data_IF_882223021748
#
_entry.id   IF_882223021748
#
_cell.length_a   1.000
_cell.length_b   1.000
_cell.length_c   1.000
_cell.angle_alpha   90.00
_cell.angle_beta   90.00
_cell.angle_gamma   90.00
#
_symmetry.space_group_name_H-M   'P 1'
#
loop_
_entity.id
_entity.type
_entity.pdbx_description
1 polymer ?
#
# COMPACT_ATOMS: atom_id res chain seq x y z
N UNK A 1 23.55 24.03 -51.68
CA UNK A 1 24.92 25.20 -50.83
C UNK A 1 24.44 25.68 -49.55
N UNK A 2 25.19 26.20 -48.83
CA UNK A 2 24.58 27.22 -47.54
C UNK A 2 24.59 25.55 -46.12
N UNK A 3 25.83 25.19 -45.68
CA UNK A 3 26.28 25.59 -44.69
C UNK A 3 25.87 25.77 -43.34
N UNK A 4 25.83 24.31 -42.56
CA UNK A 4 26.50 24.29 -41.62
C UNK A 4 26.82 25.58 -40.28
N UNK A 5 26.10 24.76 -38.99
CA UNK A 5 27.14 25.60 -37.62
C UNK A 5 26.46 24.82 -36.70
N UNK A 6 27.25 23.69 -36.08
CA UNK A 6 27.02 23.02 -34.82
C UNK A 6 27.95 23.99 -34.18
N UNK A 7 27.59 24.07 -32.68
CA UNK A 7 28.07 24.67 -32.01
C UNK A 7 28.05 23.41 -30.25
N UNK A 8 28.97 23.07 -29.62
CA UNK A 8 30.42 23.27 -29.43
C UNK A 8 30.54 22.67 -28.16
N UNK A 9 31.78 21.13 -28.41
CA UNK A 9 32.36 20.77 -27.64
C UNK A 9 33.40 21.75 -27.27
N UNK A 10 33.62 21.49 -25.91
CA UNK A 10 35.11 21.79 -25.32
C UNK A 10 34.92 22.03 -23.95
N UNK A 11 35.75 21.24 -23.32
CA UNK A 11 37.13 21.22 -22.06
C UNK A 11 37.05 22.20 -21.07
N UNK A 12 38.11 22.01 -20.42
CA UNK A 12 38.58 20.92 -19.40
C UNK A 12 39.36 21.68 -17.90
N UNK A 13 39.97 20.74 -17.38
CA UNK A 13 41.36 21.01 -16.74
C UNK A 13 41.34 21.87 -14.94
N UNK A 14 41.46 21.03 -14.10
CA UNK A 14 42.80 20.86 -12.99
C UNK A 14 42.90 21.20 -11.76
N UNK A 15 43.11 20.82 -10.99
CA UNK A 15 44.75 21.91 -9.56
C UNK A 15 43.74 20.81 -8.57
N UNK A 16 44.76 19.82 -8.06
CA UNK A 16 46.11 19.26 -7.78
C UNK A 16 46.79 20.30 -6.37
N UNK A 17 46.60 19.75 -5.01
CA UNK A 17 47.77 19.77 -4.22
C UNK A 17 46.95 18.81 -3.34
N UNK A 18 48.10 17.84 -2.94
CA UNK A 18 49.39 17.45 -1.95
C UNK A 18 49.52 17.38 -0.41
N UNK A 19 50.24 16.16 0.18
CA UNK A 19 50.04 16.21 1.27
C UNK A 19 50.96 16.78 2.10
N UNK A 20 50.82 16.41 3.67
CA UNK A 20 51.41 16.76 4.74
C UNK A 20 51.76 15.44 5.45
N UNK A 21 53.02 14.89 5.52
CA UNK A 21 53.23 14.26 6.34
C UNK A 21 53.85 14.25 7.70
N UNK A 22 53.59 13.54 8.47
CA UNK A 22 54.27 13.23 9.98
C UNK A 22 54.39 11.61 10.37
N UNK A 23 55.63 11.42 10.74
CA UNK A 23 56.39 10.44 10.87
C UNK A 23 57.14 10.30 12.49
N UNK A 24 57.06 8.94 12.69
CA UNK A 24 57.71 8.64 13.40
C UNK A 24 57.61 8.93 15.24
N UNK A 25 57.82 7.72 15.61
CA UNK A 25 58.69 6.85 16.03
C UNK A 25 58.31 5.78 17.49
N UNK A 26 58.95 4.76 17.23
CA UNK A 26 59.08 3.26 17.82
C UNK A 26 59.62 2.93 19.27
N UNK A 27 58.69 2.52 20.29
CA UNK A 27 59.25 1.54 21.03
C UNK A 27 60.08 1.40 22.29
N UNK A 28 60.00 0.63 23.06
CA UNK A 28 59.76 -0.80 23.48
C UNK A 28 59.88 -1.35 24.97
N UNK A 29 58.97 -2.32 25.24
CA UNK A 29 59.29 -3.72 26.38
C UNK A 29 59.07 -3.25 27.67
N UNK A 30 58.38 -4.62 27.81
CA UNK A 30 58.25 -5.21 29.38
C UNK A 30 58.08 -4.95 30.82
N UNK A 31 57.52 -5.70 31.41
CA UNK A 31 57.10 -6.99 32.93
C UNK A 31 56.39 -6.13 33.68
N UNK A 32 54.66 -6.68 33.58
CA UNK A 32 54.83 -8.02 35.20
C UNK A 32 55.37 -7.85 36.59
N UNK A 33 54.51 -8.20 37.17
CA UNK A 33 54.54 -8.74 38.80
C UNK A 33 54.21 -7.13 39.88
N UNK A 34 52.91 -7.38 40.17
CA UNK A 34 52.19 -8.16 41.55
C UNK A 34 53.33 -7.03 42.82
N UNK A 35 52.20 -6.84 44.18
CA UNK A 35 51.06 -6.84 44.54
C UNK A 35 51.02 -5.99 45.56
N UNK A 36 49.80 -6.37 46.65
CA UNK A 36 49.52 -6.25 48.03
C UNK A 36 49.87 -4.50 48.39
N UNK A 37 48.98 -3.84 49.35
CA UNK A 37 47.95 -4.87 50.73
C UNK A 37 47.24 -3.27 50.63
N UNK A 38 46.15 -4.07 51.30
CA UNK A 38 44.88 -2.88 52.00
C UNK A 38 45.72 -1.96 53.31
N UNK A 39 45.42 -0.78 53.51
CA UNK A 39 44.54 -0.46 54.60
C UNK A 39 43.16 0.52 54.30
N UNK A 40 42.92 0.32 56.05
CA UNK A 40 41.77 0.01 56.28
C UNK A 40 40.90 1.53 56.49
N UNK A 41 39.53 1.13 55.79
CA UNK A 41 38.80 2.37 56.87
C UNK A 41 39.15 3.64 57.45
N UNK A 42 38.43 4.50 56.75
CA UNK A 42 37.46 6.17 57.49
C UNK A 42 36.62 6.42 56.68
N UNK A 43 35.69 5.90 57.01
CA UNK A 43 34.30 5.90 57.97
C UNK A 43 33.39 7.93 57.48
N UNK A 44 32.54 7.87 56.87
CA UNK A 44 31.30 9.16 57.20
C UNK A 44 31.96 9.86 56.01
N UNK A 45 30.66 10.60 55.44
CA UNK A 45 29.02 10.51 56.00
C UNK A 45 28.32 10.88 54.39
N UNK A 46 27.11 9.70 54.37
CA UNK A 46 25.94 10.70 53.78
C UNK A 46 26.24 11.96 52.67
N UNK A 47 25.62 11.61 51.48
CA UNK A 47 25.59 12.25 50.23
C UNK A 47 24.63 11.26 49.63
N UNK A 48 23.34 10.86 49.56
CA UNK A 48 22.13 10.94 48.75
C UNK A 48 22.04 11.56 48.15
N UNK A 49 22.19 11.66 46.96
CA UNK A 49 20.82 12.08 45.52
C UNK A 49 21.30 13.59 45.62
N UNK A 50 22.10 14.17 44.29
CA UNK A 50 21.36 14.38 43.05
C UNK A 50 22.75 15.20 42.17
N UNK A 51 22.29 14.98 41.22
CA UNK A 51 22.89 14.95 39.92
C UNK A 51 24.33 14.19 39.44
N UNK A 52 24.67 13.44 38.35
CA UNK A 52 25.29 13.59 37.62
C UNK A 52 25.04 12.78 36.39
N UNK A 53 23.90 12.50 35.40
CA UNK A 53 23.96 12.74 33.99
C UNK A 53 25.17 12.05 33.23
N UNK A 54 24.71 10.93 32.20
CA UNK A 54 25.23 11.18 30.82
C UNK A 54 26.24 10.01 31.02
N UNK A 55 26.24 8.71 31.42
CA UNK A 55 26.48 7.20 30.59
C UNK A 55 25.56 6.58 29.84
N UNK A 56 24.72 6.27 28.81
CA UNK A 56 24.22 5.30 28.42
C UNK A 56 24.16 5.85 26.47
N UNK A 57 25.31 5.70 25.72
CA UNK A 57 25.07 5.71 24.29
C UNK A 57 26.57 5.09 23.75
N UNK A 58 26.76 3.85 23.20
CA UNK A 58 27.06 3.50 22.13
C UNK A 58 27.38 1.39 22.20
N UNK A 59 26.52 1.23 21.51
CA UNK A 59 26.67 -0.20 20.85
C UNK A 59 25.19 0.12 19.87
N UNK A 60 25.20 0.30 18.44
CA UNK A 60 24.37 0.42 17.38
C UNK A 60 25.40 -0.50 16.69
N UNK A 61 24.72 -1.86 16.35
CA UNK A 61 25.08 -2.07 15.18
C UNK A 61 24.39 -3.88 14.63
N UNK A 62 23.52 -4.02 14.43
CA UNK A 62 22.85 -5.17 13.52
C UNK A 62 21.14 -4.74 13.24
N UNK A 63 20.90 -3.56 12.76
CA UNK A 63 19.57 -3.13 12.28
C UNK A 63 18.90 -4.36 10.85
N UNK A 64 18.83 -5.61 11.46
CA UNK A 64 17.77 -6.02 10.33
C UNK A 64 16.90 -4.93 10.50
N UNK A 65 16.65 -4.69 8.62
CA UNK A 65 15.71 -4.05 8.33
C UNK A 65 14.12 -4.65 8.12
N UNK A 66 14.00 -4.45 9.28
CA UNK A 66 12.10 -4.46 9.56
C UNK A 66 12.06 -3.09 8.80
N UNK A 67 11.93 -2.82 7.34
CA UNK A 67 10.92 -2.01 7.05
C UNK A 67 9.79 -1.97 7.29
N UNK A 68 8.58 -1.40 8.15
CA UNK A 68 7.74 -1.15 8.38
C UNK A 68 6.92 -0.43 7.48
N UNK A 69 6.25 -1.07 6.39
CA UNK A 69 5.47 -0.59 5.38
C UNK A 69 4.19 -0.46 6.57
N UNK A 70 4.58 0.64 7.06
CA UNK A 70 3.22 1.09 8.06
C UNK A 70 1.64 1.10 7.06
N UNK A 71 0.67 1.45 7.56
CA UNK A 71 -0.54 1.50 7.06
C UNK A 71 -0.92 2.61 6.07
N UNK A 72 0.31 3.47 6.60
CA UNK A 72 0.58 4.85 5.49
C UNK A 72 0.84 4.99 4.39
N UNK A 73 1.35 3.78 3.78
CA UNK A 73 1.85 3.84 2.55
C UNK A 73 1.24 3.14 1.53
N UNK A 74 0.04 2.55 1.63
CA UNK A 74 -0.69 1.72 0.94
C UNK A 74 -2.16 3.00 0.41
N UNK A 75 -2.09 4.27 -0.75
CA UNK A 75 -2.86 4.89 -0.62
C UNK A 75 -4.14 4.16 -1.92
N UNK A 76 -5.25 4.67 -0.99
CA UNK A 76 -6.14 4.22 -2.22
C UNK A 76 -7.43 5.40 -2.18
N UNK A 77 -7.39 5.11 -4.03
CA UNK A 77 -7.70 6.12 -5.02
C UNK A 77 -8.85 5.66 -5.30
N UNK A 78 -9.92 6.73 -5.54
CA UNK A 78 -11.51 6.73 -6.19
C UNK A 78 -12.31 5.09 -6.20
N UNK A 79 -12.40 5.15 -4.66
CA UNK A 79 -13.04 3.75 -4.38
C UNK A 79 -14.68 4.21 -4.99
N UNK A 80 -15.65 3.15 -5.88
CA UNK A 80 -16.45 3.17 -6.00
C UNK A 80 -17.05 2.11 -5.96
N UNK A 81 -18.28 1.33 -5.88
CA UNK A 81 -18.90 -0.01 -6.06
C UNK A 81 -20.41 0.46 -6.81
N UNK A 82 -20.78 -0.42 -7.40
CA UNK A 82 -21.70 -0.46 -8.63
C UNK A 82 -23.63 -1.15 -7.27
N UNK A 83 -24.46 0.07 -7.60
CA UNK A 83 -25.33 -0.28 -7.00
C UNK A 83 -26.32 -1.80 -7.28
N UNK A 84 -26.87 -2.05 -6.19
CA UNK A 84 -27.32 -3.55 -6.49
C UNK A 84 -28.12 -3.70 -6.31
N UNK A 85 -29.28 -3.75 -6.76
CA UNK A 85 -30.79 -4.09 -6.96
C UNK A 85 -31.78 -5.28 -5.52
N UNK A 86 -32.59 -5.01 -5.22
CA UNK A 86 -33.19 -6.13 -4.36
C UNK A 86 -33.30 -7.38 -5.12
N UNK A 87 -32.84 -8.42 -4.28
CA UNK A 87 -32.74 -9.79 -4.99
C UNK A 87 -31.49 -10.00 -6.13
N UNK A 88 -30.44 -9.13 -6.19
CA UNK A 88 -29.38 -9.46 -6.68
C UNK A 88 -28.40 -9.90 -5.39
N UNK A 89 -27.92 -11.17 -5.96
CA UNK A 89 -26.66 -11.92 -4.62
C UNK A 89 -25.55 -11.30 -5.25
N UNK A 90 -24.89 -10.73 -5.89
CA UNK A 90 -23.77 -10.38 -6.21
C UNK A 90 -23.65 -8.82 -6.73
N UNK A 91 -22.41 -8.39 -6.34
CA UNK A 91 -22.02 -6.72 -6.31
C UNK A 91 -20.86 -7.15 -6.66
N UNK A 92 -20.34 -5.32 -7.41
CA UNK A 92 -18.54 -5.62 -7.53
C UNK A 92 -18.41 -3.88 -7.51
N UNK A 93 -16.85 -3.84 -6.34
CA UNK A 93 -16.33 -2.93 -6.34
C UNK A 93 -15.01 -2.47 -7.09
N UNK A 94 -15.11 -1.42 -6.93
CA UNK A 94 -13.42 -1.08 -7.91
C UNK A 94 -12.85 0.45 -7.24
N UNK A 95 -11.63 0.17 -7.43
CA UNK A 95 -10.37 1.46 -7.10
C UNK A 95 -8.85 1.29 -7.62
N UNK A 96 -8.49 2.38 -7.16
CA UNK A 96 -7.02 2.46 -7.36
C UNK A 96 -6.22 1.84 -6.11
N UNK A 97 -5.35 0.89 -6.41
CA UNK A 97 -4.43 0.74 -5.02
C UNK A 97 -2.98 1.58 -5.48
N UNK A 98 -2.25 2.25 -4.59
CA UNK A 98 -0.92 2.47 -5.28
C UNK A 98 -0.44 2.37 -3.79
N UNK A 99 0.94 1.72 -3.91
CA UNK A 99 1.73 1.37 -2.63
C UNK A 99 2.72 2.46 -2.90
N UNK A 100 2.77 3.47 -1.41
CA UNK A 100 3.79 4.53 -1.64
C UNK A 100 4.78 4.18 -1.01
N UNK A 101 5.07 2.95 -0.30
CA UNK A 101 6.03 2.32 0.39
C UNK A 101 7.39 2.15 -0.49
N UNK A 102 8.72 1.25 0.20
CA UNK A 102 9.85 1.16 -0.37
C UNK A 102 9.52 -0.61 -0.68
N UNK A 103 8.61 -1.06 0.19
CA UNK A 103 8.80 -2.52 -0.34
C UNK A 103 7.47 -3.14 -0.32
N UNK A 104 7.39 -4.08 -1.23
CA UNK A 104 6.38 -4.90 -1.94
C UNK A 104 5.44 -5.65 -0.92
N UNK A 105 4.27 -4.89 -1.02
CA UNK A 105 2.80 -5.47 -0.65
C UNK A 105 1.78 -6.20 -1.20
N UNK A 106 1.24 -7.39 -0.44
CA UNK A 106 0.03 -8.19 -0.47
C UNK A 106 -1.45 -7.79 -0.26
N UNK A 107 -2.11 -7.31 -1.19
CA UNK A 107 -3.74 -7.67 -0.73
C UNK A 107 -4.13 -8.87 -0.86
N UNK A 108 -4.37 -9.51 0.53
CA UNK A 108 -4.76 -10.58 1.07
C UNK A 108 -6.20 -10.90 0.57
N UNK A 109 -7.17 -9.69 0.99
CA UNK A 109 -8.51 -10.01 1.01
C UNK A 109 -9.28 -8.93 1.53
N UNK A 110 -10.43 -8.75 1.46
CA UNK A 110 -11.34 -7.62 1.37
C UNK A 110 -12.61 -7.96 2.22
N UNK A 111 -12.97 -7.03 3.36
CA UNK A 111 -14.38 -7.54 4.06
C UNK A 111 -15.24 -6.32 4.25
N UNK A 112 -16.53 -6.84 4.28
CA UNK A 112 -17.65 -6.21 4.72
C UNK A 112 -18.36 -6.09 5.18
N UNK A 113 -19.70 -5.68 6.10
CA UNK A 113 -20.65 -5.68 6.12
C UNK A 113 -21.71 -6.47 5.53
N UNK A 114 -21.90 -6.04 3.93
CA UNK A 114 -22.80 -5.65 3.28
C UNK A 114 -22.58 -6.99 2.44
N UNK A 115 -22.31 -8.46 2.47
CA UNK A 115 -21.88 -9.43 2.01
C UNK A 115 -21.59 -10.45 2.62
N UNK A 116 -22.12 -11.76 2.37
CA UNK A 116 -21.43 -12.91 2.98
C UNK A 116 -19.95 -13.19 2.70
N UNK A 117 -19.22 -13.25 1.39
CA UNK A 117 -17.96 -13.51 1.18
C UNK A 117 -17.95 -12.23 0.33
N UNK A 118 -16.52 -12.40 0.35
CA UNK A 118 -15.60 -11.02 -0.36
C UNK A 118 -14.74 -11.98 -0.93
N UNK A 119 -14.37 -11.85 -2.54
CA UNK A 119 -13.26 -12.23 -2.90
C UNK A 119 -12.45 -11.58 -4.31
N UNK A 120 -11.48 -11.15 -4.61
CA UNK A 120 -10.57 -11.16 -5.44
C UNK A 120 -10.59 -11.57 -6.69
N UNK A 121 -10.83 -11.08 -7.87
CA UNK A 121 -11.43 -11.68 -9.21
C UNK A 121 -10.40 -10.70 -10.47
N UNK A 122 -9.94 -11.41 -10.68
CA UNK A 122 -9.18 -10.94 -12.55
C UNK A 122 -9.91 -11.27 -13.21
N UNK A 123 -9.94 -10.64 -14.70
CA UNK A 123 -10.69 -11.39 -16.01
C UNK A 123 -9.74 -11.37 -16.86
N UNK A 124 -9.40 -12.52 -17.08
CA UNK A 124 -8.33 -13.00 -18.12
C UNK A 124 -8.96 -13.33 -19.76
N UNK A 125 -8.31 -13.74 -20.07
CA UNK A 125 -9.13 -14.30 -21.89
C UNK A 125 -8.22 -16.03 -21.63
N UNK A 126 -8.99 -16.46 -21.86
CA UNK A 126 -8.73 -18.00 -22.06
C UNK A 126 -9.19 -18.61 -23.55
N UNK A 127 -8.61 -19.04 -23.99
CA UNK A 127 -8.73 -19.60 -25.23
C UNK A 127 -9.91 -18.44 -26.35
N UNK A 128 -9.70 -17.40 -25.75
CA UNK A 128 -10.93 -16.45 -26.84
C UNK A 128 -11.94 -15.95 -26.30
N UNK A 129 -12.20 -16.44 -24.99
CA UNK A 129 -13.49 -16.52 -23.77
C UNK A 129 -12.87 -15.85 -22.87
N UNK A 130 -13.61 -14.47 -22.11
CA UNK A 130 -13.64 -13.64 -21.21
C UNK A 130 -13.84 -14.62 -19.86
N UNK A 131 -12.93 -14.93 -19.30
CA UNK A 131 -13.10 -15.58 -17.95
C UNK A 131 -12.66 -14.60 -16.65
N UNK A 132 -13.48 -15.09 -15.78
CA UNK A 132 -13.60 -14.20 -14.64
C UNK A 132 -12.73 -15.29 -13.33
N UNK A 133 -11.41 -15.29 -13.10
CA UNK A 133 -11.02 -16.15 -11.61
C UNK A 133 -10.87 -15.53 -10.11
N UNK A 134 -11.12 -16.08 -9.22
CA UNK A 134 -10.36 -15.65 -8.01
C UNK A 134 -8.96 -15.61 -7.43
N UNK A 135 -8.18 -14.60 -7.18
CA UNK A 135 -7.03 -14.82 -6.87
C UNK A 135 -6.76 -14.68 -5.81
N UNK A 136 -6.17 -15.35 -4.58
CA UNK A 136 -5.75 -15.80 -3.76
C UNK A 136 -5.01 -13.97 -2.92
N UNK A 137 -4.29 -13.25 -3.91
CA UNK A 137 -3.69 -12.32 -3.56
C UNK A 137 -3.29 -11.75 -4.69
N UNK A 138 -3.25 -9.95 -4.43
CA UNK A 138 -2.71 -8.43 -5.53
C UNK A 138 -1.60 -8.38 -4.99
N UNK A 139 -0.50 -8.46 -5.72
CA UNK A 139 1.28 -7.90 -5.50
C UNK A 139 1.04 -6.78 -5.81
N UNK A 140 1.64 -5.52 -4.86
CA UNK A 140 1.64 -4.37 -5.51
C UNK A 140 3.29 -3.64 -5.18
N UNK A 141 4.11 -4.11 -5.83
CA UNK A 141 5.33 -3.25 -5.79
C UNK A 141 5.79 -1.62 -5.26
N UNK A 142 6.81 -2.17 -4.54
CA UNK A 142 7.08 -0.40 -4.41
C UNK A 142 6.95 0.57 -5.60
N UNK A 143 6.19 1.87 -5.22
CA UNK A 143 5.50 2.75 -5.81
C UNK A 143 4.70 2.33 -6.98
N UNK A 144 4.03 1.22 -7.11
CA UNK A 144 3.60 0.60 -8.07
C UNK A 144 2.04 1.11 -7.87
N UNK A 145 1.29 0.90 -8.76
CA UNK A 145 -0.50 1.58 -8.87
C UNK A 145 -1.12 0.21 -9.79
N UNK A 146 -1.88 -0.89 -8.88
CA UNK A 146 -2.83 -1.47 -9.50
C UNK A 146 -4.32 -1.27 -9.58
N UNK A 147 -5.14 -0.72 -10.25
CA UNK A 147 -6.66 -0.68 -10.91
C UNK A 147 -7.24 -1.79 -10.88
N UNK A 148 -8.09 -1.35 -9.63
CA UNK A 148 -9.38 -2.36 -9.83
C UNK A 148 -10.26 -1.47 -10.49
N UNK A 149 -10.69 -2.36 -12.03
CA UNK A 149 -11.91 -1.70 -13.40
C UNK A 149 -12.69 -2.87 -13.30
N UNK A 150 -14.01 -2.45 -14.02
CA UNK A 150 -14.34 -3.55 -14.93
C UNK A 150 -13.42 -4.11 -16.19
N UNK A 151 -13.47 -5.25 -16.04
CA UNK A 151 -12.55 -6.20 -17.49
C UNK A 151 -11.45 -6.38 -17.03
N UNK A 152 -10.44 -6.20 -15.42
CA UNK A 152 -9.04 -6.67 -15.26
C UNK A 152 -9.77 -6.90 -13.59
N UNK A 153 -8.66 -6.73 -12.37
CA UNK A 153 -9.18 -6.90 -11.20
C UNK A 153 -10.20 -5.70 -10.45
N UNK A 154 -11.10 -6.78 -9.80
CA UNK A 154 -11.84 -6.04 -9.17
C UNK A 154 -12.44 -6.89 -8.24
N UNK A 155 -13.38 -6.29 -6.75
CA UNK A 155 -13.67 -6.72 -5.91
C UNK A 155 -15.29 -7.29 -5.73
N UNK A 156 -15.38 -8.65 -5.64
CA UNK A 156 -16.55 -9.66 -6.09
C UNK A 156 -16.94 -9.53 -4.84
N UNK A 157 -18.48 -9.32 -4.82
CA UNK A 157 -19.33 -9.47 -3.05
C UNK A 157 -19.98 -10.23 -3.42
N UNK A 158 -20.10 -11.50 -3.21
CA UNK A 158 -21.35 -12.72 -2.79
C UNK A 158 -22.37 -12.76 -1.82
N UNK A 159 -23.33 -13.13 -1.71
CA UNK A 159 -24.54 -13.22 -0.47
C UNK A 159 -24.43 -11.50 -0.05
N UNK A 160 -24.74 -11.02 -1.02
CA UNK A 160 -25.28 -9.69 -0.67
C UNK A 160 -26.70 -9.62 0.48
N UNK A 161 -26.56 -9.02 1.55
CA UNK A 161 -26.90 -9.22 2.64
C UNK A 161 -28.09 -7.91 2.42
N UNK A 162 -27.95 -7.14 1.79
CA UNK A 162 -29.06 -5.86 1.93
C UNK A 162 -28.99 -5.74 0.09
N UNK A 163 -29.86 -4.52 -0.10
CA UNK A 163 -29.72 -3.24 -1.74
C UNK A 163 -28.98 -2.55 -1.03
N UNK A 164 -27.88 -2.19 -2.16
CA UNK A 164 -27.45 -0.96 -2.25
C UNK A 164 -27.56 0.25 -3.11
N UNK A 165 -27.97 1.03 -2.24
CA UNK A 165 -28.49 2.18 -3.69
C UNK A 165 -27.26 3.12 -3.95
N UNK A 166 -27.93 4.06 -4.68
CA UNK A 166 -27.01 5.07 -5.05
C UNK A 166 -26.79 6.15 -4.35
N UNK A 167 -25.85 6.77 -4.06
CA UNK A 167 -25.24 7.80 -2.86
C UNK A 167 -25.02 7.35 -1.65
N UNK A 168 -25.40 5.78 -1.27
CA UNK A 168 -24.55 5.18 -0.17
C UNK A 168 -23.69 5.05 -0.41
N UNK A 169 -22.89 4.96 0.74
CA UNK A 169 -21.64 4.48 1.28
C UNK A 169 -21.23 2.78 2.19
N UNK A 170 -20.45 2.17 1.63
CA UNK A 170 -20.40 1.07 2.15
C UNK A 170 -19.10 1.23 2.87
N UNK A 171 -18.69 0.19 4.32
CA UNK A 171 -17.16 0.18 4.73
C UNK A 171 -16.78 -0.73 4.03
N UNK A 172 -15.62 -0.51 3.44
CA UNK A 172 -14.54 -1.84 3.40
C UNK A 172 -13.35 -2.22 4.16
N UNK A 173 -12.81 -2.76 4.52
CA UNK A 173 -11.65 -3.03 5.43
C UNK A 173 -10.19 -4.13 4.20
N UNK A 174 -9.60 -3.32 3.71
CA UNK A 174 -8.54 -3.78 2.92
C UNK A 174 -7.66 -4.90 3.79
N UNK A 175 -7.39 -6.02 3.46
CA UNK A 175 -6.17 -6.47 4.23
C UNK A 175 -4.97 -6.62 3.58
N UNK A 176 -3.97 -6.54 4.47
CA UNK A 176 -2.47 -6.11 3.27
C UNK A 176 -1.57 -6.80 4.42
N UNK A 177 -0.27 -7.62 3.81
CA UNK A 177 0.13 -8.21 4.61
C UNK A 177 0.95 -7.21 5.41
N UNK A 178 1.52 -6.42 4.62
CA UNK A 178 2.59 -5.39 5.53
C UNK A 178 2.11 -4.45 6.09
N UNK A 179 1.30 -3.38 5.20
CA UNK A 179 0.37 -2.62 5.87
C UNK A 179 -0.80 -2.51 6.57
N UNK A 180 -0.84 -3.92 6.87
CA UNK A 180 -2.29 -4.29 7.90
C UNK A 180 -3.36 -3.84 7.50
N UNK A 181 -4.28 -3.66 7.99
CA UNK A 181 -5.57 -3.43 7.96
C UNK A 181 -5.80 -1.71 7.48
N UNK A 182 -6.64 -1.68 6.16
CA UNK A 182 -7.04 -0.25 5.93
C UNK A 182 -8.35 0.09 5.65
N UNK A 183 -9.36 0.90 6.22
CA UNK A 183 -10.72 0.80 6.35
C UNK A 183 -11.30 2.20 5.13
N UNK A 184 -12.13 1.84 4.45
CA UNK A 184 -12.19 2.95 3.51
C UNK A 184 -13.72 3.25 3.43
N UNK A 185 -14.32 4.23 3.06
CA UNK A 185 -15.82 4.28 2.74
C UNK A 185 -15.79 3.95 1.43
N UNK A 186 -16.82 3.82 0.66
CA UNK A 186 -17.09 3.21 -0.26
C UNK A 186 -17.92 3.57 -1.21
N UNK A 187 -18.37 4.95 -2.17
CA UNK A 187 -19.75 5.94 -2.77
C UNK A 187 -20.17 4.22 -3.65
N UNK A 188 -21.62 4.07 -3.56
CA UNK A 188 -22.25 3.12 -4.41
C UNK A 188 -22.43 4.55 -5.37
N UNK A 189 -22.02 3.75 -6.86
CA UNK A 189 -22.49 4.75 -8.31
C UNK A 189 -23.71 3.53 -8.62
N UNK A 190 -24.34 4.67 -9.49
CA UNK A 190 -25.31 3.77 -10.30
C UNK A 190 -24.93 3.00 -11.13
N UNK A 191 -25.56 1.79 -12.04
CA UNK A 191 -25.22 1.03 -12.87
C UNK A 191 -25.95 2.01 -14.08
N UNK A 192 -24.55 2.06 -14.74
CA UNK A 192 -24.79 2.08 -16.36
C UNK A 192 -25.28 1.31 -16.74
N UNK A 193 -26.82 1.88 -16.96
CA UNK A 193 -27.61 0.88 -17.64
C UNK A 193 -29.65 1.05 -16.59
N UNK A 194 -29.49 2.14 -16.48
CA UNK A 194 -31.03 2.74 -15.78
C UNK A 194 -31.65 2.90 -16.97
N UNK A 195 -32.13 2.04 -18.06
CA UNK A 195 -33.00 2.26 -19.09
C UNK A 195 -34.56 2.40 -18.44
N UNK A 196 -34.79 3.86 -17.87
CA UNK A 196 -36.48 3.83 -17.79
C UNK A 196 -36.88 3.37 -18.98
N UNK A 197 -37.95 2.33 -18.00
CA UNK A 197 -38.27 1.48 -18.65
C UNK A 197 -39.84 2.68 -18.60
N UNK A 198 -39.91 2.96 -20.02
CA UNK A 198 -41.06 3.44 -20.63
C UNK A 198 -42.45 3.14 -20.64
N UNK A 199 -43.38 3.18 -19.39
CA UNK A 199 -44.69 2.24 -19.58
C UNK A 199 -45.60 2.78 -20.54
N UNK A 200 -44.79 1.79 -22.12
CA UNK A 200 -45.77 2.12 -22.92
C UNK A 200 -47.03 1.23 -22.53
N UNK A 201 -48.26 2.20 -22.75
CA UNK A 201 -49.52 1.93 -21.86
C UNK A 201 -49.71 1.30 -23.61
N UNK A 202 -49.64 0.20 -23.94
CA UNK A 202 -50.12 -0.03 -25.39
C UNK A 202 -51.74 -0.29 -25.08
N UNK A 203 -52.27 0.40 -25.46
CA UNK A 203 -53.62 0.53 -25.28
C UNK A 203 -54.63 -0.22 -25.92
N UNK A 204 -55.37 -1.39 -25.73
CA UNK A 204 -55.91 -2.06 -26.00
C UNK A 204 -56.73 -1.70 -27.66
N UNK A 205 -56.15 -1.31 -28.66
CA UNK A 205 -57.52 -0.70 -29.25
C UNK A 205 -58.34 -2.39 -29.75
N UNK A 206 -59.46 -2.76 -29.55
CA UNK A 206 -60.51 -3.39 -29.79
C UNK A 206 -60.86 -3.29 -30.97
N UNK A 207 -60.05 -4.23 -32.26
CA UNK A 207 -60.43 -4.42 -33.39
C UNK A 207 -62.19 -5.64 -33.65
N UNK A 208 -63.11 -4.81 -33.47
CA UNK A 208 -64.04 -5.50 -33.72
C UNK A 208 -64.34 -6.55 -34.99
N UNK A 209 -64.16 -7.41 -34.98
CA UNK A 209 -64.67 -8.42 -35.52
C UNK A 209 -65.65 -8.08 -36.47
N UNK A 210 -65.74 -7.90 -37.58
CA UNK A 210 -67.44 -7.61 -38.51
C UNK A 210 -67.00 -8.80 -39.54
N UNK A 211 -67.86 -9.70 -39.65
CA UNK A 211 -67.84 -11.08 -40.51
C UNK A 211 -68.97 -10.32 -41.36
N UNK A 212 -68.98 -10.40 -42.47
CA UNK A 212 -69.90 -11.35 -44.20
C UNK A 212 -68.85 -11.88 -45.33
#
# INVERSE_FOLDING_TARGET
MMKKRFISTSIAIVALSLAFSSCASQKPVSQEQQPIQHDQMQMSMQHDQMQVSMQHDQMQMSDHNMHQAGSNAIHVGMPWTRAVAEGQKTGAAYMHLHNKGEVTDYLLGVETDVAEVVEVHEVGMDDGMMTMRPVEQIELKADQMVELKPGGYHIMLIGMKRALNEGEKINLTLKFKHAGEVKLEVPVKQRVGKMMRHKMKHGLSSSKKMEM
#
